data_IF_673580826707
#
_entry.id   IF_673580826707
#
_cell.length_a   1.000
_cell.length_b   1.000
_cell.length_c   1.000
_cell.angle_alpha   90.00
_cell.angle_beta   90.00
_cell.angle_gamma   90.00
#
_symmetry.space_group_name_H-M   'P 1'
#
loop_
_entity.id
_entity.type
_entity.pdbx_description
1 polymer ?
#
# COMPACT_ATOMS: atom_id res chain seq x y z
N UNK A 1 -14.57 -4.72 -54.14
CA UNK A 1 -13.36 -5.74 -53.68
C UNK A 1 -13.46 -6.38 -52.18
N UNK A 2 -13.79 -7.56 -51.77
CA UNK A 2 -13.96 -8.08 -50.51
C UNK A 2 -12.78 -9.10 -50.27
N UNK A 3 -12.40 -8.68 -49.56
CA UNK A 3 -10.87 -10.25 -48.88
C UNK A 3 -11.62 -10.58 -47.77
N UNK A 4 -12.02 -12.40 -48.45
CA UNK A 4 -11.97 -13.29 -47.51
C UNK A 4 -11.08 -14.00 -46.70
N UNK A 5 -10.65 -13.52 -45.57
CA UNK A 5 -9.79 -13.96 -44.64
C UNK A 5 -9.81 -15.58 -44.60
N UNK A 6 -8.84 -16.25 -45.27
CA UNK A 6 -8.80 -17.80 -45.01
C UNK A 6 -7.76 -18.21 -44.01
N UNK A 7 -7.90 -18.56 -42.89
CA UNK A 7 -6.91 -18.92 -42.18
C UNK A 7 -6.38 -20.69 -42.25
N UNK A 8 -5.42 -20.85 -42.87
CA UNK A 8 -5.15 -22.26 -42.80
C UNK A 8 -4.25 -22.54 -42.07
N UNK A 9 -4.19 -23.61 -41.33
CA UNK A 9 -3.17 -24.00 -40.28
C UNK A 9 -2.03 -24.66 -40.46
N UNK A 10 -1.06 -24.64 -40.56
CA UNK A 10 0.37 -25.02 -40.80
C UNK A 10 0.40 -26.33 -40.38
N UNK A 11 0.35 -27.57 -40.04
CA UNK A 11 0.58 -29.15 -39.85
C UNK A 11 1.64 -28.97 -40.57
N UNK A 12 2.97 -29.21 -39.44
CA UNK A 12 4.65 -29.89 -40.11
C UNK A 12 4.17 -31.20 -39.62
N UNK A 13 3.89 -31.84 -40.68
CA UNK A 13 4.20 -33.38 -41.27
C UNK A 13 5.54 -33.90 -41.30
N UNK A 14 7.01 -34.20 -41.24
CA UNK A 14 7.77 -35.07 -42.43
C UNK A 14 8.64 -35.93 -41.23
N UNK A 15 7.94 -36.89 -41.84
CA UNK A 15 8.79 -38.38 -41.36
C UNK A 15 9.60 -38.96 -42.65
N UNK A 16 11.27 -39.09 -42.48
CA UNK A 16 11.84 -40.24 -42.65
C UNK A 16 13.37 -40.04 -42.34
N UNK A 17 13.81 -41.34 -41.51
CA UNK A 17 14.56 -41.81 -41.36
C UNK A 17 15.52 -40.99 -42.19
N UNK A 18 17.26 -41.69 -41.12
CA UNK A 18 17.57 -42.68 -40.57
C UNK A 18 19.10 -42.18 -40.14
N UNK A 19 19.85 -43.21 -38.90
CA UNK A 19 20.91 -43.04 -38.16
C UNK A 19 21.36 -42.48 -37.07
N UNK A 20 21.54 -42.75 -36.10
CA UNK A 20 22.15 -42.69 -34.28
C UNK A 20 24.03 -43.32 -34.10
N UNK A 21 24.67 -42.46 -34.00
CA UNK A 21 24.45 -42.23 -32.28
C UNK A 21 25.61 -41.15 -32.00
N UNK A 22 25.69 -39.55 -31.49
CA UNK A 22 25.81 -39.87 -30.02
C UNK A 22 25.65 -38.63 -29.33
N UNK A 23 25.32 -38.70 -27.87
CA UNK A 23 25.76 -37.20 -27.35
C UNK A 23 25.23 -36.41 -27.61
N UNK A 24 25.06 -35.35 -26.39
CA UNK A 24 24.25 -34.12 -26.13
C UNK A 24 23.14 -33.32 -26.23
N UNK A 25 22.17 -33.61 -25.89
CA UNK A 25 21.08 -33.05 -25.93
C UNK A 25 20.66 -32.17 -24.77
N UNK A 26 21.06 -30.76 -24.84
CA UNK A 26 20.36 -30.09 -24.02
C UNK A 26 18.97 -29.72 -23.75
N UNK A 27 18.67 -30.66 -22.96
CA UNK A 27 17.10 -30.18 -22.24
C UNK A 27 16.50 -28.55 -21.92
N UNK A 28 15.46 -28.47 -22.84
CA UNK A 28 15.18 -26.97 -22.72
C UNK A 28 14.15 -27.47 -21.77
N UNK A 29 14.77 -27.26 -20.66
CA UNK A 29 13.66 -27.10 -19.22
C UNK A 29 12.35 -26.85 -19.68
N UNK A 30 11.31 -27.53 -19.95
CA UNK A 30 9.69 -26.82 -19.63
C UNK A 30 9.58 -26.19 -17.97
N UNK A 31 9.72 -24.60 -18.21
CA UNK A 31 9.31 -24.10 -17.06
C UNK A 31 7.58 -24.50 -16.58
N UNK A 32 7.30 -25.02 -15.63
CA UNK A 32 5.72 -25.14 -15.29
C UNK A 32 5.71 -23.98 -14.35
N UNK A 33 5.00 -22.66 -14.99
CA UNK A 33 4.67 -21.73 -14.74
C UNK A 33 4.11 -21.97 -13.24
N UNK A 34 5.02 -22.11 -12.26
CA UNK A 34 4.27 -22.01 -10.81
C UNK A 34 3.82 -20.67 -10.35
N UNK A 35 2.17 -20.69 -9.48
CA UNK A 35 1.65 -19.84 -9.31
C UNK A 35 2.17 -19.44 -8.36
N UNK A 36 2.42 -17.90 -8.39
CA UNK A 36 2.75 -17.06 -7.25
C UNK A 36 2.31 -17.66 -5.67
N UNK A 37 3.02 -17.51 -4.97
CA UNK A 37 2.78 -18.05 -3.45
C UNK A 37 1.66 -17.07 -2.75
N UNK A 38 0.22 -17.36 -2.05
CA UNK A 38 -0.76 -16.50 -1.72
C UNK A 38 -0.04 -15.38 -1.14
N UNK A 39 -0.15 -14.11 -1.36
CA UNK A 39 -0.40 -13.26 -1.11
C UNK A 39 0.56 -12.33 -1.94
N UNK A 40 1.25 -13.14 -3.06
CA UNK A 40 2.50 -12.22 -3.84
C UNK A 40 1.81 -11.75 -5.48
N UNK A 41 2.00 -10.80 -5.61
CA UNK A 41 1.39 -10.63 -7.04
C UNK A 41 2.76 -9.91 -7.60
N UNK A 42 2.76 -10.10 -9.04
CA UNK A 42 3.45 -9.28 -9.80
C UNK A 42 2.80 -8.25 -10.03
N UNK A 43 4.22 -6.85 -9.84
CA UNK A 43 3.78 -5.61 -9.97
C UNK A 43 3.64 -5.33 -11.82
N UNK A 44 2.56 -4.78 -11.86
CA UNK A 44 2.45 -4.46 -13.43
C UNK A 44 3.63 -3.51 -14.32
N UNK A 45 3.82 -2.59 -13.86
CA UNK A 45 5.20 -2.02 -13.76
C UNK A 45 6.26 -2.20 -13.95
N UNK A 46 6.80 -3.17 -13.43
CA UNK A 46 8.01 -3.80 -13.28
C UNK A 46 8.24 -4.81 -12.90
N UNK A 47 7.35 -5.68 -13.13
CA UNK A 47 7.30 -7.54 -13.30
C UNK A 47 8.26 -7.68 -12.44
N UNK A 48 7.82 -7.08 -11.12
CA UNK A 48 8.68 -7.70 -9.70
C UNK A 48 8.07 -8.04 -8.62
N UNK A 49 7.71 -9.45 -8.13
CA UNK A 49 6.82 -9.69 -6.52
C UNK A 49 7.19 -8.70 -5.64
N UNK A 50 5.47 -8.60 -5.70
CA UNK A 50 5.21 -7.41 -4.51
C UNK A 50 4.35 -8.27 -3.23
N UNK A 51 4.12 -7.61 -2.59
CA UNK A 51 3.09 -8.24 -1.21
C UNK A 51 2.15 -6.96 -0.73
N UNK A 52 0.91 -7.14 -0.45
CA UNK A 52 0.44 -5.91 0.02
C UNK A 52 0.58 -5.75 1.21
N UNK A 53 0.78 -4.42 1.74
CA UNK A 53 1.35 -3.39 2.78
C UNK A 53 -0.04 -3.59 4.30
N UNK A 54 -1.59 -4.21 3.60
CA UNK A 54 -2.63 -4.78 4.23
C UNK A 54 -3.97 -3.40 4.22
N UNK A 55 -2.87 -2.42 3.43
CA UNK A 55 -3.63 -0.97 3.41
C UNK A 55 -3.62 -0.90 1.71
N UNK A 56 -4.96 -1.24 0.80
CA UNK A 56 -5.17 -1.18 -0.67
C UNK A 56 -4.70 0.22 -1.02
N UNK A 57 -4.98 1.89 -0.09
CA UNK A 57 -4.84 2.67 -0.49
C UNK A 57 -3.31 3.10 -0.54
N UNK A 58 -1.76 2.64 0.33
CA UNK A 58 -1.06 2.81 0.75
C UNK A 58 -0.14 2.03 -0.72
N UNK A 59 -1.06 0.57 -0.87
CA UNK A 59 -0.61 -0.15 -1.98
C UNK A 59 -0.36 0.84 -3.26
N UNK A 60 -1.71 1.32 -3.19
CA UNK A 60 -1.74 2.11 -4.60
C UNK A 60 -1.17 2.73 -5.17
N UNK A 61 -0.46 3.76 -3.75
CA UNK A 61 0.44 5.03 -3.62
C UNK A 61 1.43 5.04 -3.71
N UNK A 62 2.31 3.71 -3.50
CA UNK A 62 3.38 2.88 -3.76
C UNK A 62 3.91 2.82 -4.98
N UNK A 63 3.62 3.31 -6.33
CA UNK A 63 3.53 3.35 -7.67
C UNK A 63 3.78 2.23 -8.76
N UNK A 64 3.98 0.95 -7.75
CA UNK A 64 4.38 -0.18 -8.20
C UNK A 64 3.37 -1.15 -8.45
N UNK A 65 2.05 -0.58 -8.30
CA UNK A 65 0.69 -0.76 -8.57
C UNK A 65 -0.07 -2.17 -8.05
N UNK A 66 1.01 -2.63 -6.75
CA UNK A 66 0.48 -3.73 -6.27
C UNK A 66 1.02 -3.76 -5.05
N UNK A 67 1.51 -2.96 -4.20
CA UNK A 67 2.21 -2.99 -2.74
C UNK A 67 3.82 -2.61 -2.83
N UNK A 68 4.32 -3.39 -1.52
CA UNK A 68 5.45 -3.19 -1.90
C UNK A 68 6.31 -4.50 -2.70
N UNK A 69 7.53 -3.65 -2.70
CA UNK A 69 8.68 -4.85 -3.49
C UNK A 69 8.97 -6.10 -2.31
N UNK A 70 9.22 -7.53 -2.82
CA UNK A 70 10.15 -8.53 -1.69
C UNK A 70 11.29 -7.79 -2.08
N UNK A 71 11.94 -7.95 -1.08
CA UNK A 71 13.22 -7.25 -0.54
C UNK A 71 13.62 -6.10 -0.48
N UNK A 72 12.61 -5.57 -0.31
CA UNK A 72 12.61 -3.85 0.26
C UNK A 72 12.22 -3.62 1.18
N UNK A 73 13.04 -2.37 1.91
CA UNK A 73 12.10 -1.85 3.34
C UNK A 73 11.60 -0.44 2.92
N UNK A 74 10.36 -0.05 4.08
CA UNK A 74 9.93 1.01 3.89
C UNK A 74 10.11 1.95 5.34
N UNK A 75 10.02 2.85 5.20
CA UNK A 75 10.07 3.25 6.83
C UNK A 75 8.86 4.62 6.93
N UNK A 76 8.23 4.50 7.59
CA UNK A 76 7.09 5.66 8.30
C UNK A 76 7.12 6.47 9.10
N UNK A 77 7.45 7.64 8.78
CA UNK A 77 8.13 8.31 9.58
C UNK A 77 6.32 9.26 10.24
N UNK A 78 6.48 9.53 11.15
CA UNK A 78 5.55 10.23 12.43
C UNK A 78 6.10 11.39 13.12
N UNK A 79 5.49 12.68 12.36
CA UNK A 79 4.60 14.00 12.99
C UNK A 79 4.28 13.96 14.06
N UNK A 80 4.84 14.58 15.39
CA UNK A 80 3.87 14.37 16.77
C UNK A 80 4.32 13.55 17.48
N UNK A 81 2.90 13.10 18.86
CA UNK A 81 3.04 12.13 19.38
C UNK A 81 2.30 11.03 19.23
N UNK A 82 1.40 11.48 17.91
CA UNK A 82 0.36 10.09 17.95
C UNK A 82 1.13 8.74 17.44
N UNK A 83 -0.22 7.92 17.33
CA UNK A 83 0.35 6.59 16.97
C UNK A 83 -0.38 5.82 15.75
N UNK A 84 -0.34 6.69 14.49
CA UNK A 84 -1.22 6.01 13.03
C UNK A 84 -0.12 5.34 12.54
N UNK A 85 1.10 5.24 12.48
CA UNK A 85 2.35 4.79 12.15
C UNK A 85 2.26 3.27 12.44
N UNK A 86 1.97 3.17 13.96
CA UNK A 86 1.54 1.44 14.82
C UNK A 86 0.48 1.20 13.94
N UNK A 87 -0.88 1.85 13.55
CA UNK A 87 -1.80 1.18 12.91
C UNK A 87 -1.29 0.41 11.51
N UNK A 88 -0.77 1.47 10.67
CA UNK A 88 -0.25 0.95 9.27
C UNK A 88 0.87 -0.07 9.97
N UNK A 89 1.58 -0.61 10.70
CA UNK A 89 1.79 -1.57 10.80
C UNK A 89 1.34 -2.99 11.37
N UNK A 90 0.02 -2.30 12.17
CA UNK A 90 -0.46 -3.61 12.21
C UNK A 90 -1.55 -4.19 11.07
N UNK A 91 -2.07 -3.65 10.20
CA UNK A 91 -2.65 -4.01 9.16
C UNK A 91 -1.43 -4.50 8.29
N UNK A 92 -0.25 -4.61 8.29
CA UNK A 92 1.02 -4.79 7.69
C UNK A 92 1.19 -5.88 8.10
N UNK A 93 1.28 -6.34 9.59
CA UNK A 93 1.54 -7.34 10.20
C UNK A 93 -0.15 -8.74 10.06
N UNK A 94 -1.37 -8.25 10.46
CA UNK A 94 -2.28 -8.95 10.07
C UNK A 94 -2.67 -9.43 8.73
N UNK A 95 -2.10 -8.69 7.76
CA UNK A 95 -2.05 -9.15 6.53
C UNK A 95 -1.16 -10.64 6.30
N UNK A 96 0.03 -10.20 7.12
CA UNK A 96 0.83 -11.18 6.86
C UNK A 96 0.41 -12.53 7.42
N UNK A 97 -0.33 -12.45 8.79
CA UNK A 97 -0.85 -13.66 9.35
C UNK A 97 -1.91 -14.72 8.45
N UNK A 98 -2.66 -13.52 7.91
CA UNK A 98 -4.21 -14.34 6.83
C UNK A 98 -3.32 -15.08 5.76
N UNK A 99 -2.38 -14.04 5.20
CA UNK A 99 -1.93 -14.49 3.91
C UNK A 99 -0.64 -16.49 4.38
N UNK A 100 -0.53 -16.13 5.80
CA UNK A 100 0.22 -18.05 6.24
C UNK A 100 1.84 -16.95 5.97
N UNK A 101 1.86 -15.56 5.80
CA UNK A 101 3.44 -15.31 5.94
C UNK A 101 4.52 -15.49 7.70
N UNK A 102 5.45 -15.84 7.70
CA UNK A 102 6.19 -15.51 8.46
C UNK A 102 6.51 -14.14 9.35
N UNK A 103 5.54 -13.79 9.93
CA UNK A 103 5.83 -12.33 10.66
C UNK A 103 7.35 -12.08 11.73
N UNK A 104 8.00 -11.80 11.83
CA UNK A 104 8.91 -10.89 12.77
C UNK A 104 8.32 -9.62 13.01
N UNK A 105 8.38 -9.76 14.64
CA UNK A 105 8.39 -8.24 15.18
C UNK A 105 9.35 -7.82 16.04
N UNK A 106 10.02 -6.71 15.73
CA UNK A 106 11.04 -6.55 17.03
C UNK A 106 10.56 -5.75 17.99
N UNK A 107 9.42 -6.27 19.16
CA UNK A 107 8.95 -5.25 20.00
C UNK A 107 8.51 -6.42 20.83
N UNK A 108 8.11 -6.57 22.19
CA UNK A 108 7.47 -6.91 23.51
C UNK A 108 6.70 -7.60 23.12
N UNK A 109 5.84 -8.84 23.54
CA UNK A 109 4.76 -9.60 23.66
C UNK A 109 3.26 -8.58 23.17
N UNK A 110 3.23 -7.67 24.18
CA UNK A 110 2.23 -6.88 23.46
C UNK A 110 2.00 -6.30 22.24
N UNK A 111 2.84 -6.41 21.62
CA UNK A 111 2.59 -4.99 20.42
C UNK A 111 1.67 -5.85 19.48
N UNK A 112 1.79 -7.47 19.06
CA UNK A 112 0.58 -8.38 18.13
C UNK A 112 -0.71 -8.50 18.57
N UNK A 113 -0.91 -8.36 20.30
CA UNK A 113 -2.33 -8.77 20.63
C UNK A 113 -3.38 -8.28 20.25
N UNK A 114 -3.52 -7.08 19.61
CA UNK A 114 -4.58 -6.41 19.16
C UNK A 114 -4.53 -5.81 17.78
N UNK A 115 -3.99 -7.28 17.37
CA UNK A 115 -4.20 -6.80 15.29
C UNK A 115 -5.37 -7.02 14.50
N UNK A 116 -5.93 -6.26 13.76
CA UNK A 116 -6.59 -5.85 13.27
C UNK A 116 -7.53 -6.88 12.64
N UNK A 117 -9.29 -7.42 12.57
CA UNK A 117 -9.39 -8.52 12.08
C UNK A 117 -9.98 -8.21 10.83
N UNK A 118 -10.52 -8.91 9.99
CA UNK A 118 -10.57 -8.83 8.25
C UNK A 118 -12.58 -8.19 8.54
N UNK A 119 -12.51 -7.12 7.38
CA UNK A 119 -13.76 -6.44 7.88
C UNK A 119 -14.54 -7.76 6.83
N UNK A 120 -15.99 -7.97 7.77
CA UNK A 120 -16.96 -8.82 6.87
C UNK A 120 -17.50 -7.90 5.66
N UNK A 121 -16.99 -7.60 4.38
CA UNK A 121 -18.09 -6.83 3.25
C UNK A 121 -19.14 -7.56 3.15
N UNK A 122 -20.62 -7.20 4.29
CA UNK A 122 -21.87 -7.21 4.01
C UNK A 122 -22.20 -6.45 2.69
N UNK A 123 -22.15 -7.00 1.76
CA UNK A 123 -22.36 -7.04 -0.01
C UNK A 123 -23.69 -6.47 0.27
N UNK A 124 -24.01 -4.81 0.18
CA UNK A 124 -25.39 -4.02 0.48
C UNK A 124 -25.57 -4.20 -0.59
N UNK A 125 -26.96 -5.46 0.07
CA UNK A 125 -28.02 -5.28 -1.08
C UNK A 125 -28.52 -4.12 -1.33
N UNK A 126 -27.67 -3.25 -2.55
CA UNK A 126 -28.42 -2.43 -3.42
C UNK A 126 -29.77 -2.60 -3.55
N UNK A 127 -30.99 -2.65 -2.75
CA UNK A 127 -32.06 -2.53 -3.40
C UNK A 127 -31.99 -1.17 -4.36
N UNK A 128 -32.02 -1.84 -5.57
CA UNK A 128 -32.41 -1.01 -6.59
C UNK A 128 -33.47 -0.37 -6.84
N UNK A 129 -34.20 0.87 -6.50
CA UNK A 129 -35.26 1.05 -6.68
C UNK A 129 -35.53 1.44 -8.11
N UNK A 130 -36.79 1.03 -8.74
CA UNK A 130 -36.75 0.63 -10.28
C UNK A 130 -37.01 1.67 -11.04
N UNK A 131 -36.85 3.09 -10.18
CA UNK A 131 -37.89 4.61 -10.41
C UNK A 131 -36.50 5.37 -11.28
N UNK A 132 -35.44 5.03 -11.38
CA UNK A 132 -34.48 5.67 -11.92
C UNK A 132 -33.92 5.41 -13.23
N UNK A 133 -34.15 5.03 -14.20
CA UNK A 133 -34.13 3.77 -15.35
C UNK A 133 -34.11 4.95 -16.21
N UNK A 134 -34.90 5.92 -16.65
CA UNK A 134 -35.59 7.00 -17.59
C UNK A 134 -34.52 8.09 -17.60
N UNK A 135 -34.09 8.71 -16.81
CA UNK A 135 -33.46 9.97 -16.64
C UNK A 135 -31.86 9.86 -17.21
N UNK A 136 -31.39 8.88 -17.52
CA UNK A 136 -29.21 8.98 -17.90
C UNK A 136 -29.67 8.27 -19.30
N UNK A 137 -29.95 8.01 -20.52
CA UNK A 137 -29.77 8.26 -21.39
C UNK A 137 -27.98 8.59 -22.02
N UNK A 138 -28.32 9.61 -21.69
CA UNK A 138 -26.49 10.52 -21.99
C UNK A 138 -25.76 10.29 -21.19
N UNK A 139 -25.64 10.06 -20.11
CA UNK A 139 -24.19 9.42 -19.34
C UNK A 139 -24.04 8.08 -19.69
N UNK A 140 -24.89 7.21 -20.10
CA UNK A 140 -24.24 5.92 -20.73
C UNK A 140 -23.11 5.46 -21.96
N UNK A 141 -23.33 7.38 -22.75
CA UNK A 141 -22.88 7.10 -23.88
C UNK A 141 -21.16 7.73 -23.76
N UNK A 142 -21.26 8.23 -23.06
CA UNK A 142 -19.68 8.38 -22.43
C UNK A 142 -18.91 7.54 -21.38
N UNK A 143 -19.77 6.47 -20.74
CA UNK A 143 -18.99 5.34 -19.79
C UNK A 143 -18.29 4.54 -20.58
N UNK A 144 -19.06 4.48 -22.18
CA UNK A 144 -18.55 3.17 -23.46
C UNK A 144 -17.13 4.10 -23.71
N UNK A 145 -17.16 5.60 -23.86
CA UNK A 145 -15.88 6.73 -24.16
C UNK A 145 -14.89 6.39 -23.16
N UNK A 146 -13.96 5.35 -22.83
CA UNK A 146 -13.31 5.43 -21.68
C UNK A 146 -12.50 6.82 -21.42
N UNK A 147 -12.82 7.36 -20.17
CA UNK A 147 -12.30 8.22 -19.55
C UNK A 147 -10.67 7.92 -20.06
N UNK A 148 -10.03 9.05 -21.08
CA UNK A 148 -8.42 9.51 -21.14
C UNK A 148 -8.49 10.24 -20.11
N UNK A 149 -7.74 10.25 -18.89
CA UNK A 149 -7.23 11.60 -18.26
C UNK A 149 -8.09 12.08 -16.83
N UNK A 150 -8.69 10.83 -16.00
CA UNK A 150 -8.73 10.99 -14.74
C UNK A 150 -8.50 9.88 -13.97
N UNK A 151 -7.37 9.66 -13.09
CA UNK A 151 -6.73 8.50 -12.26
C UNK A 151 -8.13 7.67 -11.44
N UNK A 152 -8.36 6.86 -12.37
CA UNK A 152 -9.31 5.61 -11.67
C UNK A 152 -8.92 4.65 -12.74
N UNK A 153 -7.77 3.57 -12.11
CA UNK A 153 -7.19 2.88 -12.57
C UNK A 153 -7.66 1.39 -12.15
N UNK A 154 -8.84 1.57 -11.15
CA UNK A 154 -9.13 0.44 -10.61
C UNK A 154 -10.63 -0.01 -10.93
N UNK A 155 -10.68 -0.05 -12.45
CA UNK A 155 -11.73 -0.83 -13.18
C UNK A 155 -11.50 -1.37 -14.28
N UNK A 156 -10.24 -2.08 -14.44
CA UNK A 156 -9.90 -3.82 -15.22
C UNK A 156 -10.66 -4.76 -14.21
N UNK A 157 -12.57 -4.66 -13.80
CA UNK A 157 -12.92 -6.45 -13.62
C UNK A 157 -12.31 -6.86 -14.82
N UNK A 158 -11.29 -7.79 -14.97
CA UNK A 158 -11.32 -9.31 -15.86
C UNK A 158 -12.17 -10.01 -14.76
N UNK A 159 -13.65 -10.08 -15.21
CA UNK A 159 -14.22 -11.20 -15.19
C UNK A 159 -14.06 -12.51 -15.04
N UNK A 160 -13.58 -13.05 -13.76
CA UNK A 160 -13.37 -14.40 -13.73
C UNK A 160 -14.84 -14.98 -13.86
N UNK A 161 -15.22 -15.15 -15.02
CA UNK A 161 -16.52 -16.38 -14.90
C UNK A 161 -15.97 -17.48 -14.01
N UNK A 162 -16.67 -17.26 -12.93
CA UNK A 162 -16.85 -18.75 -12.24
C UNK A 162 -15.65 -20.44 -12.23
N UNK A 163 -14.85 -20.39 -11.28
CA UNK A 163 -14.80 -21.69 -11.14
C UNK A 163 -14.27 -21.83 -9.40
N UNK A 164 -14.88 -22.57 -8.40
CA UNK A 164 -14.94 -22.37 -7.04
C UNK A 164 -13.41 -23.09 -6.62
N UNK A 165 -12.53 -22.36 -6.18
CA UNK A 165 -11.98 -22.28 -5.47
C UNK A 165 -11.80 -21.00 -4.65
N UNK A 166 -11.24 -21.41 -3.33
CA UNK A 166 -10.91 -20.00 -2.53
C UNK A 166 -9.72 -19.35 -2.79
N UNK A 167 -9.92 -18.17 -4.04
CA UNK A 167 -9.07 -17.30 -4.10
C UNK A 167 -9.04 -16.34 -2.87
N UNK A 168 -7.69 -16.60 -1.77
CA UNK A 168 -7.58 -15.35 -1.37
C UNK A 168 -7.11 -14.20 -1.76
N UNK A 169 -8.20 -13.22 -1.41
CA UNK A 169 -7.63 -11.97 -1.98
C UNK A 169 -5.95 -11.23 -1.64
N UNK A 170 -5.78 -10.69 -2.45
CA UNK A 170 -4.29 -9.92 -2.69
C UNK A 170 -4.11 -8.88 -1.36
N UNK A 171 -5.60 -8.16 -0.89
CA UNK A 171 -4.98 -7.09 0.02
C UNK A 171 -6.93 -7.59 0.93
N UNK A 172 -7.12 -7.72 2.27
CA UNK A 172 -8.17 -7.59 2.74
C UNK A 172 -8.38 -6.03 3.72
N UNK A 173 -9.32 -5.65 3.45
CA UNK A 173 -9.59 -4.72 4.44
C UNK A 173 -10.24 -5.05 5.99
N UNK A 174 -9.39 -4.04 6.52
CA UNK A 174 -9.32 -4.49 8.19
C UNK A 174 -9.92 -3.51 8.89
N UNK A 175 -11.54 -4.17 9.82
CA UNK A 175 -11.69 -3.44 10.42
C UNK A 175 -10.92 -3.78 11.65
N UNK A 176 -10.51 -2.09 11.99
CA UNK A 176 -9.57 -1.88 13.23
C UNK A 176 -10.65 -2.07 14.74
N UNK A 177 -11.71 -1.72 14.71
CA UNK A 177 -12.70 -2.06 16.14
C UNK A 177 -12.69 -3.16 16.23
N UNK A 178 -12.65 -4.41 15.78
CA UNK A 178 -12.22 -5.93 15.38
C UNK A 178 -10.72 -6.55 15.77
N UNK A 179 -10.76 -7.26 16.59
CA UNK A 179 -9.16 -8.20 16.88
C UNK A 179 -8.98 -9.59 15.87
N UNK A 180 -8.36 -9.67 14.87
CA UNK A 180 -7.74 -10.64 14.54
C UNK A 180 -8.04 -12.07 15.61
N UNK A 181 -9.03 -12.90 15.55
CA UNK A 181 -9.19 -14.25 16.52
C UNK A 181 -8.31 -14.98 16.39
N UNK A 182 -7.41 -15.00 17.08
CA UNK A 182 -5.93 -16.43 16.46
C UNK A 182 -6.24 -17.39 17.43
N UNK A 183 -5.57 -18.62 17.44
CA UNK A 183 -5.06 -19.61 17.65
C UNK A 183 -4.20 -19.53 18.69
N UNK A 184 -4.29 -19.38 20.35
CA UNK A 184 -2.78 -19.17 20.85
C UNK A 184 -1.53 -19.35 20.55
N UNK A 185 -1.48 -20.60 20.02
CA UNK A 185 -0.25 -20.85 19.27
C UNK A 185 0.21 -20.95 18.10
N UNK A 186 -0.85 -19.68 17.19
CA UNK A 186 0.21 -19.60 15.74
C UNK A 186 1.51 -19.70 15.96
N UNK A 187 2.40 -20.15 15.74
CA UNK A 187 4.01 -20.04 14.85
C UNK A 187 4.23 -19.21 14.07
N UNK A 188 3.15 -18.38 13.51
CA UNK A 188 3.19 -17.12 12.56
C UNK A 188 3.90 -15.94 12.77
N UNK A 189 4.25 -15.96 14.03
CA UNK A 189 4.48 -14.55 14.83
C UNK A 189 5.68 -14.85 15.47
N UNK A 190 6.88 -14.24 15.48
CA UNK A 190 8.13 -13.88 16.51
C UNK A 190 8.27 -12.94 16.92
N UNK A 191 8.43 -13.12 18.27
CA UNK A 191 8.73 -11.57 18.85
C UNK A 191 10.22 -11.64 19.55
N UNK A 192 10.93 -10.47 19.10
CA UNK A 192 12.70 -10.38 19.63
C UNK A 192 12.55 -8.71 19.63
N UNK A 193 12.04 -9.12 21.01
CA UNK A 193 12.26 -7.94 22.32
C UNK A 193 13.50 -7.20 22.40
N UNK A 194 13.66 -5.86 22.18
CA UNK A 194 14.87 -5.18 22.43
C UNK A 194 15.11 -5.35 24.01
N UNK A 195 16.87 -5.73 24.05
CA UNK A 195 17.22 -6.31 25.57
C UNK A 195 18.08 -5.10 25.81
N UNK A 196 18.43 -4.83 27.44
CA UNK A 196 19.17 -3.53 27.78
C UNK A 196 20.42 -4.21 27.50
N UNK A 197 20.47 -5.52 26.93
CA UNK A 197 22.17 -5.66 26.99
C UNK A 197 22.83 -5.57 26.04
N UNK A 198 22.01 -5.40 25.03
CA UNK A 198 22.66 -4.73 23.41
C UNK A 198 21.47 -3.34 22.79
N UNK A 199 22.10 -2.74 22.04
CA UNK A 199 21.54 -1.91 21.52
C UNK A 199 20.36 -2.04 20.43
N UNK A 200 20.14 -3.40 19.58
CA UNK A 200 19.98 -3.78 18.96
C UNK A 200 19.09 -5.40 19.56
N UNK A 201 18.16 -5.98 19.20
CA UNK A 201 17.76 -7.55 18.88
C UNK A 201 18.34 -8.46 18.30
N UNK A 202 18.78 -9.28 18.26
CA UNK A 202 20.01 -9.92 17.03
C UNK A 202 19.38 -10.64 16.43
N UNK A 203 19.53 -10.80 15.12
CA UNK A 203 18.60 -10.60 13.63
C UNK A 203 18.59 -12.56 13.26
N UNK A 204 19.54 -12.99 14.27
CA UNK A 204 20.25 -14.02 13.89
C UNK A 204 19.13 -15.20 13.83
N UNK A 205 17.77 -15.30 14.49
CA UNK A 205 17.21 -15.84 13.95
C UNK A 205 16.05 -15.39 13.31
N UNK A 206 15.72 -14.38 12.63
CA UNK A 206 15.48 -14.14 11.33
C UNK A 206 16.34 -14.30 9.84
N UNK A 207 17.69 -14.53 10.21
CA UNK A 207 18.63 -15.35 9.14
C UNK A 207 18.51 -16.77 8.91
N UNK A 208 18.83 -17.36 10.49
CA UNK A 208 18.43 -18.68 10.62
C UNK A 208 16.97 -19.37 9.51
N UNK A 209 15.61 -18.63 10.05
CA UNK A 209 14.60 -19.14 9.40
C UNK A 209 14.66 -19.09 7.66
N UNK A 210 15.24 -18.16 7.39
CA UNK A 210 15.13 -17.53 5.79
C UNK A 210 16.15 -18.36 5.13
N UNK A 211 17.27 -18.99 6.09
CA UNK A 211 18.46 -20.08 5.59
C UNK A 211 17.80 -21.68 5.45
N UNK A 212 16.51 -21.91 6.52
CA UNK A 212 16.36 -23.08 6.63
C UNK A 212 14.84 -23.03 5.52
N UNK A 213 14.38 -22.10 5.17
CA UNK A 213 13.15 -21.82 4.69
C UNK A 213 13.46 -20.93 3.49
N UNK A 214 14.36 -21.26 2.67
CA UNK A 214 14.56 -20.45 1.43
C UNK A 214 13.34 -20.71 0.56
N UNK A 215 11.97 -20.99 0.90
CA UNK A 215 11.02 -21.19 -0.15
C UNK A 215 10.27 -19.62 -0.19
N UNK A 216 9.93 -19.74 -1.73
CA UNK A 216 9.17 -18.60 -2.35
C UNK A 216 8.25 -17.63 -1.58
N UNK A 217 7.96 -18.15 -0.29
CA UNK A 217 7.06 -17.56 0.98
C UNK A 217 7.65 -16.46 1.46
N UNK A 218 7.05 -14.88 1.07
CA UNK A 218 7.19 -14.19 2.23
C UNK A 218 7.26 -14.02 3.22
N UNK A 219 8.40 -13.08 3.70
CA UNK A 219 8.66 -13.00 5.50
C UNK A 219 8.79 -11.39 5.47
N UNK A 220 8.08 -11.08 6.55
CA UNK A 220 7.05 -9.64 6.71
C UNK A 220 8.46 -9.33 8.17
N UNK A 221 8.94 -8.82 8.19
CA UNK A 221 9.81 -7.43 9.06
C UNK A 221 9.26 -6.27 9.79
N UNK A 222 8.69 -6.36 11.15
CA UNK A 222 8.34 -5.14 11.47
C UNK A 222 8.77 -4.84 12.94
N UNK A 223 9.10 -3.71 12.46
CA UNK A 223 9.74 -2.61 13.66
C UNK A 223 9.19 -1.57 14.02
N UNK A 224 8.67 -1.88 14.87
CA UNK A 224 7.38 -0.40 15.74
C UNK A 224 8.51 0.74 16.57
N UNK A 225 8.14 1.77 16.72
CA UNK A 225 8.94 2.79 16.99
C UNK A 225 10.59 2.64 17.71
N UNK A 226 10.99 2.87 16.03
CA UNK A 226 12.54 2.56 16.13
C UNK A 226 13.24 3.63 17.02
N UNK A 227 13.90 3.36 18.15
CA UNK A 227 14.45 4.07 19.00
C UNK A 227 13.97 4.58 19.97
N UNK A 228 13.08 3.87 20.62
CA UNK A 228 11.83 4.62 21.03
C UNK A 228 12.70 3.93 23.11
N UNK A 229 12.63 5.51 23.18
CA UNK A 229 13.46 5.22 24.60
C UNK A 229 12.76 4.19 26.07
N UNK A 230 11.60 3.91 25.82
CA UNK A 230 10.60 3.07 26.38
C UNK A 230 11.30 1.40 26.00
N UNK A 231 11.29 1.34 24.85
CA UNK A 231 12.40 -0.06 24.35
C UNK A 231 13.42 -0.20 24.27
N UNK A 232 14.21 0.48 23.56
CA UNK A 232 15.89 0.81 23.67
C UNK A 232 16.57 1.36 24.67
N UNK A 233 17.98 0.23 24.57
CA UNK A 233 18.88 1.39 25.20
C UNK A 233 19.42 2.29 24.84
N UNK A 234 19.88 3.43 25.53
CA UNK A 234 20.69 4.82 25.10
C UNK A 234 21.64 4.62 24.36
N UNK A 235 22.06 3.16 24.29
CA UNK A 235 23.24 2.87 23.56
C UNK A 235 22.60 2.58 22.10
N UNK A 236 21.74 2.99 21.81
CA UNK A 236 20.94 2.02 20.19
C UNK A 236 21.11 3.44 19.81
N UNK A 237 20.89 4.62 20.31
CA UNK A 237 21.23 6.12 19.43
C UNK A 237 22.71 6.32 18.97
N UNK A 238 24.15 5.52 19.71
CA UNK A 238 25.14 5.33 19.22
C UNK A 238 24.98 5.27 17.40
N UNK A 239 25.46 6.16 16.12
CA UNK A 239 25.44 5.89 15.24
C UNK A 239 25.88 4.75 14.08
N UNK A 240 26.67 4.24 15.37
CA UNK A 240 27.73 2.94 14.76
C UNK A 240 26.86 1.74 14.50
N UNK A 241 26.11 1.20 16.18
CA UNK A 241 25.09 0.53 16.28
C UNK A 241 23.70 0.39 15.34
N UNK A 242 23.42 1.98 15.07
CA UNK A 242 22.49 2.25 14.34
C UNK A 242 22.50 2.01 12.91
N UNK A 243 23.48 2.18 12.42
CA UNK A 243 23.88 2.36 10.86
C UNK A 243 24.38 0.72 10.80
N UNK A 244 24.97 0.12 11.60
CA UNK A 244 25.30 -1.71 11.58
C UNK A 244 23.86 -1.83 11.52
N UNK A 245 23.05 -1.94 12.27
CA UNK A 245 21.71 -2.41 12.53
C UNK A 245 21.02 -2.24 11.27
N UNK A 246 20.78 -1.19 10.34
CA UNK A 246 20.11 -0.91 9.71
C UNK A 246 20.78 -1.61 8.23
N UNK A 247 22.44 -1.66 8.02
CA UNK A 247 22.73 -2.71 7.38
C UNK A 247 22.95 -4.02 7.09
N UNK A 248 22.72 -4.79 8.63
CA UNK A 248 22.45 -5.96 8.64
C UNK A 248 21.40 -6.06 8.19
N UNK A 249 20.06 -5.77 8.65
CA UNK A 249 18.80 -5.37 7.69
C UNK A 249 19.09 -5.74 6.20
N UNK A 250 19.47 -4.52 5.31
CA UNK A 250 19.86 -4.40 3.92
C UNK A 250 20.68 -5.30 3.95
N UNK A 251 21.66 -6.17 3.98
CA UNK A 251 22.83 -7.27 3.76
C UNK A 251 21.41 -8.54 3.74
N UNK A 252 20.53 -9.29 4.36
CA UNK A 252 19.67 -10.16 4.54
C UNK A 252 18.65 -9.92 3.96
N UNK A 253 18.03 -8.38 3.17
CA UNK A 253 17.23 -8.53 2.16
C UNK A 253 17.72 -8.66 0.50
N UNK A 254 18.90 -8.33 0.84
CA UNK A 254 19.81 -8.59 -0.41
C UNK A 254 20.48 -10.25 -0.27
N UNK A 255 20.55 -11.30 0.77
CA UNK A 255 20.37 -12.54 0.30
C UNK A 255 19.20 -13.11 0.43
N UNK A 256 17.68 -12.58 0.71
CA UNK A 256 17.20 -13.08 1.14
C UNK A 256 15.77 -12.10 0.44
N UNK A 257 15.85 -12.19 -1.06
CA UNK A 257 14.50 -11.98 -1.98
C UNK A 257 13.19 -11.52 -1.31
N UNK A 258 12.80 -12.45 -0.57
CA UNK A 258 12.01 -12.77 0.02
C UNK A 258 11.35 -12.21 1.29
N UNK A 259 12.13 -11.44 2.08
CA UNK A 259 11.94 -10.77 3.15
C UNK A 259 11.55 -9.39 2.77
N UNK A 260 10.87 -8.73 3.21
CA UNK A 260 9.93 -7.50 2.87
C UNK A 260 9.98 -6.69 4.87
N UNK A 261 10.38 -5.00 4.68
CA UNK A 261 10.65 -4.92 6.12
C UNK A 261 9.73 -3.21 6.17
N UNK A 262 8.87 -2.92 7.64
CA UNK A 262 8.00 -2.01 7.52
C UNK A 262 8.46 -1.57 8.75
N UNK A 263 9.42 -0.38 8.97
CA UNK A 263 9.58 0.16 10.29
C UNK A 263 8.96 1.63 10.91
N UNK A 264 8.71 2.37 11.26
CA UNK A 264 8.06 3.24 12.32
C UNK A 264 9.16 4.47 12.95
N UNK A 265 9.26 5.22 12.48
CA UNK A 265 10.19 6.33 12.83
C UNK A 265 9.29 7.54 13.33
N UNK A 266 9.86 7.99 14.66
CA UNK A 266 8.78 9.18 15.73
C UNK A 266 9.84 10.33 15.48
N UNK A 267 9.58 11.22 14.77
CA UNK A 267 10.13 12.74 13.91
C UNK A 267 10.06 13.29 15.22
N UNK A 268 8.99 13.51 16.67
CA UNK A 268 9.03 13.93 17.44
C UNK A 268 10.40 13.90 18.24
N UNK A 269 10.52 12.44 18.28
CA UNK A 269 12.14 12.15 19.06
C UNK A 269 13.43 12.88 18.56
N UNK A 270 13.16 12.12 16.92
CA UNK A 270 14.42 12.26 16.19
C UNK A 270 13.91 13.37 14.91
N UNK A 271 13.72 14.65 14.55
CA UNK A 271 13.29 15.42 13.88
C UNK A 271 14.12 15.17 12.76
N UNK A 272 13.61 15.75 11.14
CA UNK A 272 13.81 15.62 10.07
C UNK A 272 16.05 16.06 9.93
N UNK A 273 15.91 17.10 10.47
CA UNK A 273 17.79 17.17 10.43
C UNK A 273 18.67 16.45 11.29
N UNK A 274 18.09 15.67 11.97
CA UNK A 274 18.54 14.68 12.87
C UNK A 274 19.50 13.88 12.14
N UNK A 275 20.69 13.39 12.52
CA UNK A 275 22.02 12.85 12.25
C UNK A 275 20.87 11.57 11.35
N UNK A 276 20.79 10.34 12.62
CA UNK A 276 20.04 9.28 12.03
C UNK A 276 19.01 9.08 11.82
N UNK A 277 17.71 9.89 11.80
CA UNK A 277 16.89 9.75 10.32
C UNK A 277 17.37 10.18 9.27
N UNK A 278 18.58 11.21 8.96
CA UNK A 278 18.70 11.01 7.71
C UNK A 278 19.65 9.92 6.95
N UNK A 279 20.36 8.97 8.14
CA UNK A 279 21.15 7.79 7.81
C UNK A 279 19.77 6.85 7.62
N UNK A 280 18.75 6.69 8.41
CA UNK A 280 17.71 6.25 8.17
C UNK A 280 17.24 6.36 6.92
N UNK A 281 16.70 7.47 6.14
CA UNK A 281 16.11 7.76 5.30
C UNK A 281 17.09 7.12 3.71
N UNK A 282 18.49 7.35 4.33
CA UNK A 282 19.53 6.64 3.02
C UNK A 282 19.41 5.57 2.92
N UNK A 283 18.80 4.62 3.42
CA UNK A 283 19.60 3.57 3.77
C UNK A 283 17.82 2.60 3.40
N UNK A 284 17.37 3.10 3.53
CA UNK A 284 15.92 2.58 3.69
C UNK A 284 15.67 2.80 2.22
N UNK A 285 15.22 1.57 1.85
CA UNK A 285 14.17 1.71 0.17
C UNK A 285 13.25 2.71 -0.07
N UNK A 286 12.05 3.07 0.53
CA UNK A 286 11.20 3.69 0.54
C UNK A 286 10.78 4.81 2.29
N UNK A 287 10.73 5.81 2.06
CA UNK A 287 10.06 6.68 2.82
C UNK A 287 8.68 7.80 2.57
N UNK A 288 7.95 7.45 3.54
CA UNK A 288 6.67 8.17 3.85
C UNK A 288 6.34 8.70 5.00
N UNK A 289 6.37 10.00 5.15
CA UNK A 289 6.09 10.69 6.05
C UNK A 289 4.09 11.15 6.58
N UNK A 290 4.13 10.82 8.00
CA UNK A 290 2.69 11.33 7.97
C UNK A 290 2.80 12.79 9.12
N UNK A 291 1.99 13.74 8.67
CA UNK A 291 1.82 14.85 8.99
C UNK A 291 0.55 14.94 9.82
N UNK A 292 0.40 14.81 10.73
CA UNK A 292 -0.75 14.71 11.88
C UNK A 292 -1.51 16.04 11.84
N UNK A 293 -2.20 16.60 11.90
CA UNK A 293 -2.92 18.32 12.07
C UNK A 293 -3.28 18.54 13.20
N UNK A 294 -2.56 19.58 14.06
CA UNK A 294 -2.50 20.55 14.87
C UNK A 294 -3.69 20.23 15.58
N UNK A 295 -4.30 20.10 17.04
CA UNK A 295 -5.63 19.63 17.72
C UNK A 295 -6.45 20.82 17.13
N UNK A 296 -5.74 22.29 16.80
CA UNK A 296 -6.11 23.25 16.88
C UNK A 296 -7.39 23.40 14.90
N UNK A 297 -6.28 22.25 14.60
CA UNK A 297 -6.69 22.54 12.87
C UNK A 297 -8.07 21.18 13.01
N UNK A 298 -8.45 21.06 13.89
CA UNK A 298 -9.57 20.22 13.85
C UNK A 298 -10.61 20.45 12.63
N UNK A 299 -10.90 19.06 11.80
CA UNK A 299 -11.24 19.49 10.46
C UNK A 299 -12.86 20.10 10.40
N UNK A 300 -13.58 20.72 11.79
CA UNK A 300 -14.36 21.79 11.46
C UNK A 300 -13.88 23.02 11.05
N UNK A 301 -12.70 23.07 10.96
CA UNK A 301 -12.29 24.28 10.07
C UNK A 301 -12.64 24.35 9.05
N UNK A 302 -12.25 23.21 8.18
CA UNK A 302 -12.93 23.30 6.88
C UNK A 302 -14.25 23.22 6.19
N UNK A 303 -14.83 23.67 5.64
CA UNK A 303 -15.97 23.77 5.56
C UNK A 303 -16.10 22.74 4.68
N UNK A 304 -16.49 21.83 5.18
CA UNK A 304 -17.00 19.97 3.97
C UNK A 304 -18.77 20.62 3.45
N UNK A 305 -18.75 20.93 2.26
CA UNK A 305 -19.97 21.19 1.85
C UNK A 305 -20.41 19.97 1.11
N UNK A 306 -21.09 18.99 2.30
CA UNK A 306 -22.24 17.73 1.65
C UNK A 306 -23.29 18.18 2.54
N UNK A 307 -24.56 18.28 1.74
CA UNK A 307 -26.14 17.84 1.93
C UNK A 307 -25.46 16.19 2.24
N UNK A 308 -24.63 15.46 2.51
CA UNK A 308 -24.42 14.33 3.67
C UNK A 308 -24.21 14.34 4.86
N UNK A 309 -24.78 13.90 5.74
CA UNK A 309 -24.50 13.81 7.15
C UNK A 309 -23.02 12.65 7.22
N UNK A 310 -21.78 13.58 7.11
CA UNK A 310 -20.92 12.94 6.86
C UNK A 310 -20.50 11.69 7.90
N UNK A 311 -20.10 11.10 7.49
CA UNK A 311 -19.41 9.94 8.14
C UNK A 311 -18.36 10.83 8.82
N UNK A 312 -17.72 10.03 10.15
CA UNK A 312 -16.77 10.71 10.64
C UNK A 312 -15.18 9.75 10.05
N UNK A 313 -15.88 9.14 9.28
CA UNK A 313 -14.65 8.15 8.08
C UNK A 313 -14.10 9.02 7.11
N UNK A 314 -15.21 10.61 6.66
CA UNK A 314 -14.08 11.28 5.88
C UNK A 314 -13.27 12.38 6.12
N UNK A 315 -13.32 12.83 7.51
CA UNK A 315 -12.53 13.79 8.18
C UNK A 315 -11.02 13.49 7.75
N UNK A 316 -10.71 14.48 7.09
CA UNK A 316 -9.14 14.38 7.10
C UNK A 316 -8.34 14.55 8.35
N UNK A 317 -6.93 13.80 8.48
CA UNK A 317 -6.72 13.99 9.65
C UNK A 317 -5.19 14.41 9.84
N UNK A 318 -4.52 14.10 8.58
CA UNK A 318 -3.04 15.06 7.96
C UNK A 318 -2.68 14.90 7.06
N UNK A 319 -2.16 15.45 6.58
CA UNK A 319 -0.93 14.91 4.83
C UNK A 319 0.16 13.84 5.05
N UNK A 320 0.26 13.40 4.02
CA UNK A 320 1.16 11.94 3.95
C UNK A 320 2.10 12.53 2.69
N UNK A 321 2.99 12.73 3.21
CA UNK A 321 4.42 13.17 2.19
C UNK A 321 5.03 11.92 1.27
N UNK A 322 5.30 11.78 0.30
CA UNK A 322 6.18 10.82 -0.20
C UNK A 322 7.32 11.00 -0.23
N UNK A 323 8.52 10.87 0.22
CA UNK A 323 10.00 11.39 0.52
C UNK A 323 10.49 10.14 -0.76
N UNK A 324 10.46 8.88 -0.82
CA UNK A 324 11.17 7.91 -1.31
C UNK A 324 10.10 7.01 -1.79
N UNK A 325 10.15 6.76 -2.86
CA UNK A 325 9.73 5.03 -3.49
C UNK A 325 10.43 4.04 -3.45
N UNK A 326 10.36 2.89 -3.56
CA UNK A 326 11.11 1.87 -3.00
C UNK A 326 11.19 1.23 -4.93
N UNK A 327 12.72 1.35 -5.07
CA UNK A 327 12.62 0.59 -6.42
C UNK A 327 13.16 1.46 -7.36
N UNK A 328 11.97 2.73 -7.64
CA UNK A 328 12.12 4.02 -8.41
C UNK A 328 13.25 5.16 -7.82
N UNK A 329 13.16 5.09 -6.71
CA UNK A 329 14.07 6.19 -6.27
C UNK A 329 15.41 5.94 -6.82
N UNK A 330 15.89 4.73 -6.49
CA UNK A 330 17.32 4.03 -6.75
C UNK A 330 17.24 4.08 -8.16
N UNK A 331 16.53 3.96 -8.93
CA UNK A 331 16.98 4.43 -10.57
C UNK A 331 16.92 5.39 -10.86
N UNK A 332 17.24 6.51 -9.76
CA UNK A 332 16.84 7.99 -10.57
C UNK A 332 15.93 8.87 -10.51
N UNK A 333 14.33 7.59 -10.69
CA UNK A 333 12.93 8.62 -10.98
C UNK A 333 12.75 9.38 -9.93
N UNK A 334 12.48 10.89 -10.16
CA UNK A 334 11.85 11.63 -9.14
C UNK A 334 10.54 11.11 -8.52
N UNK A 335 10.33 11.13 -7.60
CA UNK A 335 8.90 10.93 -7.07
C UNK A 335 7.96 11.49 -7.86
N UNK A 336 7.95 12.92 -8.92
CA UNK A 336 7.29 13.66 -9.36
C UNK A 336 6.62 14.31 -8.53
N UNK A 337 6.10 15.51 -8.93
CA UNK A 337 5.12 16.47 -8.40
C UNK A 337 3.77 15.07 -7.82
N UNK A 338 4.54 14.85 -7.00
CA UNK A 338 3.39 13.79 -5.90
C UNK A 338 2.16 15.17 -5.55
N UNK A 339 0.96 15.02 -5.98
CA UNK A 339 -0.34 15.75 -5.48
C UNK A 339 -0.01 15.73 -3.48
N UNK A 340 -0.62 16.25 -3.17
CA UNK A 340 -0.50 16.59 -1.38
C UNK A 340 -1.50 15.32 -1.51
N UNK A 341 -1.04 14.46 -0.86
CA UNK A 341 -1.62 12.88 -0.51
C UNK A 341 -2.58 13.73 1.30
N UNK A 342 -3.13 13.36 1.39
CA UNK A 342 -4.67 13.11 3.04
C UNK A 342 -4.59 11.66 3.12
N UNK A 343 -4.60 11.26 4.73
CA UNK A 343 -4.74 10.50 5.09
C UNK A 343 -6.61 11.05 6.48
N UNK A 344 -7.17 9.75 6.39
CA UNK A 344 -7.89 9.26 7.48
C UNK A 344 -7.97 8.10 7.89
N UNK A 345 -7.81 8.17 9.42
CA UNK A 345 -8.32 6.65 10.21
C UNK A 345 -9.68 7.11 10.41
N UNK A 346 -10.54 6.24 10.08
CA UNK A 346 -11.87 5.89 10.19
C UNK A 346 -11.98 4.84 11.35
N UNK A 347 -12.98 4.17 11.53
CA UNK A 347 -13.54 3.28 12.69
C UNK A 347 -13.09 1.69 11.95
N UNK A 348 -13.44 1.87 10.95
CA UNK A 348 -13.01 -0.06 10.05
C UNK A 348 -12.42 0.43 8.98
N UNK A 349 -11.42 1.43 8.40
CA UNK A 349 -10.43 1.75 7.48
C UNK A 349 -9.54 2.92 7.80
N UNK A 350 -8.17 2.63 7.45
CA UNK A 350 -7.14 3.54 6.94
C UNK A 350 -7.12 4.12 5.50
N UNK A 351 -7.92 5.39 5.10
CA UNK A 351 -7.57 6.11 3.71
C UNK A 351 -6.77 6.66 3.66
N UNK A 352 -5.97 6.38 2.20
CA UNK A 352 -5.13 7.59 1.83
C UNK A 352 -6.00 8.42 0.49
N UNK A 353 -5.86 9.63 0.15
CA UNK A 353 -6.62 9.88 -1.24
C UNK A 353 -5.64 11.19 -1.53
N UNK A 354 -5.74 11.89 -2.44
CA UNK A 354 -5.56 12.86 -2.98
C UNK A 354 -6.02 14.53 -2.10
N UNK A 355 -5.62 15.36 -2.01
CA UNK A 355 -6.04 16.61 -1.32
C UNK A 355 -6.88 17.34 -2.26
N UNK A 356 -7.82 17.65 -2.11
CA UNK A 356 -8.53 18.37 -2.67
C UNK A 356 -9.21 19.34 -1.67
N UNK A 357 -9.22 20.43 -1.96
CA UNK A 357 -9.85 21.75 -1.26
C UNK A 357 -11.49 21.40 -1.27
N UNK A 358 -12.31 21.76 -0.83
CA UNK A 358 -13.62 22.12 -0.87
C UNK A 358 -13.57 22.92 -1.72
N UNK A 359 -14.59 22.91 -2.85
CA UNK A 359 -15.49 24.09 -4.04
C UNK A 359 -15.58 24.92 -2.86
N UNK A 360 -14.70 25.99 -3.12
CA UNK A 360 -15.38 27.50 -1.96
C UNK A 360 -16.65 27.73 -3.29
N UNK A 361 -17.62 27.57 -2.30
CA UNK A 361 -18.89 28.08 -2.67
C UNK A 361 -18.19 30.15 -2.65
N UNK A 362 -18.14 30.40 -3.86
CA UNK A 362 -18.42 31.74 -3.97
C UNK A 362 -19.71 31.96 -3.72
N UNK A 363 -19.72 32.44 -2.71
CA UNK A 363 -21.17 33.41 -2.57
C UNK A 363 -21.80 34.37 -3.51
N UNK A 364 -22.59 34.29 -4.62
CA UNK A 364 -22.52 34.74 -5.51
C UNK A 364 -23.22 36.37 -5.14
N UNK A 365 -22.44 37.28 -5.08
CA UNK A 365 -22.67 38.53 -4.91
C UNK A 365 -24.06 38.63 -5.81
N UNK A 366 -25.08 39.36 -4.68
CA UNK A 366 -26.20 39.50 -5.21
C UNK A 366 -25.88 40.94 -6.00
N UNK A 367 -25.27 41.03 -6.78
CA UNK A 367 -25.47 42.59 -7.39
C UNK A 367 -25.36 42.15 -9.24
N UNK A 368 -25.71 41.64 -9.66
CA UNK A 368 -25.94 41.92 -11.24
C UNK A 368 -27.20 41.57 -11.97
N UNK A 369 -28.26 42.20 -11.56
CA UNK A 369 -29.51 42.05 -12.02
C UNK A 369 -30.34 43.62 -11.99
N UNK A 370 -29.95 44.71 -11.22
CA UNK A 370 -30.63 45.94 -11.14
C UNK A 370 -29.63 46.90 -11.97
N UNK A 371 -28.30 47.23 -12.38
CA UNK A 371 -27.90 47.74 -13.40
C UNK A 371 -28.09 47.62 -14.32
N UNK A 372 -28.92 46.59 -15.06
CA UNK A 372 -29.20 46.18 -16.59
C UNK A 372 -31.03 47.21 -16.82
N UNK A 373 -31.48 47.42 -15.69
CA UNK A 373 -32.93 47.89 -15.72
C UNK A 373 -32.88 49.59 -15.56
N UNK A 374 -31.54 49.92 -15.37
CA UNK A 374 -31.46 51.25 -15.32
C UNK A 374 -31.32 51.81 -16.45
N UNK A 375 -29.98 51.52 -16.85
CA UNK A 375 -29.27 51.72 -18.44
C UNK A 375 -30.97 52.06 -19.62
N UNK A 376 -31.51 51.05 -19.76
CA UNK A 376 -32.52 50.80 -20.95
C UNK A 376 -33.95 51.85 -20.52
N UNK A 377 -33.52 53.11 -19.49
CA UNK A 377 -34.52 53.56 -19.29
C UNK A 377 -34.12 55.49 -19.86
N UNK A 378 -32.68 55.44 -20.17
CA UNK A 378 -32.25 56.49 -20.00
C UNK A 378 -31.92 56.27 -21.73
N UNK A 379 -32.53 56.10 -22.61
CA UNK A 379 -32.26 56.03 -24.13
C UNK A 379 -34.04 55.55 -25.02
N UNK A 380 -34.36 56.72 -24.38
CA UNK A 380 -35.74 57.56 -25.58
C UNK A 380 -35.58 58.62 -25.17
N UNK A 381 -35.07 59.46 -26.35
CA UNK A 381 -35.63 60.71 -27.02
C UNK A 381 -35.66 60.54 -28.71
#
# INVERSE_FOLDING_TARGET
MSFRKRSVPLTNSAKSESSSPDVASLEAASSTKQAPPPGVRISPSFSLPTVSTGLASLDSLLRLGAGLALGTSLVIEEDGTTDYTGTILKCFASQGVIHGHKVFILAAEPWGANLPGVAEEKVGKKVVSKENEEKMKIAWRYERLGAHGTSNRDRIGLSSQSLGDNITPFSHTFDLSRSLVRPATSPMITYLPPTPRAPFPDLKAVAAYLTENPSSQPVRLIIPSLLSPLFYSPDSSDPKAFISFLQSIRQLQQKHANLVAILSWPLALYPTHHTLTWWLERLCDGVIRLEPFPHDFSAEAIPQNTNSKGRDEDKMQGFLRVRKLPILTERGMGTGVMEDMVWALGRKRFVIRPFNLPPVEFENGGESKEEEKVKAKELEF
#
